data_IF_833750378925
#
_entry.id   IF_833750378925
#
_cell.length_a   1.000
_cell.length_b   1.000
_cell.length_c   1.000
_cell.angle_alpha   90.00
_cell.angle_beta   90.00
_cell.angle_gamma   90.00
#
_symmetry.space_group_name_H-M   'P 1'
#
loop_
_entity.id
_entity.type
_entity.pdbx_description
1 polymer ?
#
# COMPACT_ATOMS: atom_id res chain seq x y z
N UNK A 1 -7.17 4.91 -12.99
CA UNK A 1 -5.65 4.79 -12.22
C UNK A 1 -4.86 3.75 -13.51
N UNK A 2 -5.34 3.34 -13.98
CA UNK A 2 -4.54 2.74 -15.38
C UNK A 2 -4.23 3.57 -16.18
N UNK A 3 -4.59 4.47 -16.69
CA UNK A 3 -4.54 5.21 -17.62
C UNK A 3 -3.66 6.92 -17.22
N UNK A 4 -4.12 6.49 -16.04
CA UNK A 4 -3.22 7.97 -15.05
C UNK A 4 -1.57 7.38 -14.66
N UNK A 5 -1.44 5.95 -14.31
CA UNK A 5 -0.18 5.73 -14.56
C UNK A 5 0.36 5.43 -15.27
N UNK A 6 0.16 5.42 -16.72
CA UNK A 6 0.08 5.58 -18.01
C UNK A 6 0.65 6.73 -18.78
N UNK A 7 -0.09 7.79 -17.87
CA UNK A 7 0.10 9.23 -18.29
C UNK A 7 -0.88 9.46 -19.66
N UNK A 8 -1.88 8.69 -19.85
CA UNK A 8 -2.90 9.16 -20.84
C UNK A 8 -4.07 9.60 -20.02
N UNK A 9 -3.93 9.98 -18.82
CA UNK A 9 -5.20 10.33 -18.44
C UNK A 9 -4.56 11.63 -17.27
N UNK A 10 -5.36 12.87 -16.84
CA UNK A 10 -4.90 13.80 -15.95
C UNK A 10 -5.74 13.49 -14.58
N UNK A 11 -4.64 13.26 -13.58
CA UNK A 11 -5.20 13.41 -12.31
C UNK A 11 -6.53 13.99 -11.62
N UNK A 12 -6.88 14.94 -12.67
CA UNK A 12 -7.77 15.77 -12.28
C UNK A 12 -10.07 15.55 -12.83
N UNK A 13 -9.35 14.52 -13.75
CA UNK A 13 -10.37 13.65 -14.97
C UNK A 13 -10.47 12.23 -13.85
N UNK A 14 -9.83 11.50 -13.78
CA UNK A 14 -9.47 10.23 -12.58
C UNK A 14 -10.47 10.38 -11.42
N UNK A 15 -10.72 11.67 -11.30
CA UNK A 15 -10.78 11.66 -9.18
C UNK A 15 -12.44 11.62 -9.26
N UNK A 16 -13.11 10.40 -8.81
CA UNK A 16 -14.80 10.76 -8.52
C UNK A 16 -14.79 11.13 -7.20
N UNK A 17 -15.49 12.69 -7.26
CA UNK A 17 -15.89 13.43 -5.88
C UNK A 17 -16.86 12.68 -5.38
N UNK A 18 -17.08 13.52 -3.62
CA UNK A 18 -17.55 13.23 -2.68
C UNK A 18 -18.22 11.68 -2.80
N UNK A 19 -17.68 10.33 -3.05
CA UNK A 19 -18.35 9.05 -3.11
C UNK A 19 -19.32 8.91 -1.74
N UNK A 20 -18.50 9.13 -0.87
CA UNK A 20 -19.20 9.64 0.37
C UNK A 20 -18.83 11.06 1.26
N UNK A 21 -19.47 11.38 1.97
CA UNK A 21 -18.87 12.87 2.69
C UNK A 21 -17.17 12.91 2.97
N UNK A 22 -16.87 13.77 2.51
CA UNK A 22 -15.23 14.42 2.62
C UNK A 22 -14.57 12.64 2.28
N UNK A 23 -14.79 12.53 1.35
CA UNK A 23 -13.93 11.55 0.51
C UNK A 23 -14.33 11.21 -0.45
N UNK A 24 -13.39 11.10 -1.82
CA UNK A 24 -13.01 11.34 -2.80
C UNK A 24 -12.10 10.60 -3.66
N UNK A 25 -12.25 9.30 -4.67
CA UNK A 25 -12.11 8.04 -5.17
C UNK A 25 -11.06 8.35 -6.53
N UNK A 26 -10.14 7.21 -6.66
CA UNK A 26 -9.47 7.25 -7.53
C UNK A 26 -9.59 5.87 -7.55
N UNK A 27 -10.81 5.27 -8.77
CA UNK A 27 -10.90 3.84 -8.85
C UNK A 27 -9.79 2.82 -9.85
N UNK A 28 -9.36 2.02 -9.44
CA UNK A 28 -9.17 0.78 -10.40
C UNK A 28 -10.06 0.01 -10.55
N UNK A 29 -9.65 -1.30 -11.46
CA UNK A 29 -9.93 -2.07 -12.11
C UNK A 29 -9.35 -3.11 -12.27
N UNK A 30 -9.36 -4.07 -13.27
CA UNK A 30 -8.52 -5.24 -13.38
C UNK A 30 -7.41 -4.92 -14.04
N UNK A 31 -7.33 -4.11 -15.18
CA UNK A 31 -6.96 -3.30 -16.12
C UNK A 31 -5.52 -3.02 -15.08
N UNK A 32 -5.28 -3.12 -14.21
CA UNK A 32 -4.17 -2.12 -13.22
C UNK A 32 -3.45 -3.42 -13.61
N UNK A 33 -3.61 -4.59 -13.05
CA UNK A 33 -2.50 -5.32 -13.52
C UNK A 33 -1.69 -5.11 -14.93
N UNK A 34 -2.44 -5.08 -15.88
CA UNK A 34 -1.53 -4.91 -16.85
C UNK A 34 -0.31 -3.68 -16.93
N UNK A 35 -0.57 -2.42 -15.82
CA UNK A 35 0.33 -1.51 -15.95
C UNK A 35 1.79 -2.19 -15.61
N UNK A 36 2.10 -2.79 -14.87
CA UNK A 36 3.15 -3.86 -14.36
C UNK A 36 3.93 -3.99 -15.86
N UNK A 37 3.24 -4.52 -16.50
CA UNK A 37 4.14 -5.22 -17.45
C UNK A 37 4.14 -3.62 -18.61
N UNK A 38 3.84 -2.87 -18.47
CA UNK A 38 4.49 -1.42 -19.53
C UNK A 38 4.66 -0.57 -18.70
N UNK A 39 4.78 -0.65 -17.53
CA UNK A 39 5.66 0.03 -16.96
C UNK A 39 7.38 -0.12 -16.83
N UNK A 40 7.67 -1.89 -17.13
CA UNK A 40 8.78 -2.23 -17.48
C UNK A 40 9.99 -1.43 -17.89
N UNK A 41 9.43 -1.19 -19.18
CA UNK A 41 10.27 0.08 -20.10
C UNK A 41 10.41 1.30 -19.94
N UNK A 42 9.95 1.85 -18.81
CA UNK A 42 9.70 3.31 -18.34
C UNK A 42 10.76 3.79 -17.73
N UNK A 43 11.79 4.47 -17.44
CA UNK A 43 12.60 5.38 -16.68
C UNK A 43 11.86 5.70 -15.84
N UNK A 44 12.58 6.03 -14.17
CA UNK A 44 11.99 6.24 -13.35
C UNK A 44 10.63 5.81 -12.80
N UNK A 45 10.38 4.50 -13.32
CA UNK A 45 8.68 4.32 -12.88
C UNK A 45 8.26 4.06 -11.58
N UNK A 46 9.31 3.73 -10.88
CA UNK A 46 8.83 3.60 -9.26
C UNK A 46 8.65 4.95 -8.61
N UNK A 47 8.46 6.58 -9.31
CA UNK A 47 8.28 7.63 -8.57
C UNK A 47 7.29 8.10 -9.68
N UNK A 48 6.52 7.50 -10.21
CA UNK A 48 5.57 7.73 -11.01
C UNK A 48 3.72 8.00 -10.20
N UNK A 49 3.43 7.51 -9.46
CA UNK A 49 2.24 7.30 -8.18
C UNK A 49 3.06 8.60 -7.49
N UNK A 50 4.30 8.79 -6.99
CA UNK A 50 4.94 9.82 -6.34
C UNK A 50 4.49 11.36 -7.09
N UNK A 51 5.12 11.48 -8.61
CA UNK A 51 4.61 12.17 -8.81
C UNK A 51 3.32 12.97 -9.05
N UNK A 52 2.11 12.04 -8.90
CA UNK A 52 0.60 12.15 -8.98
C UNK A 52 -0.08 12.65 -7.35
N UNK A 53 0.63 11.89 -6.81
CA UNK A 53 0.36 11.93 -5.28
C UNK A 53 1.23 13.35 -5.11
N UNK A 54 1.83 13.76 -4.91
CA UNK A 54 2.61 15.25 -5.05
C UNK A 54 2.10 16.41 -5.11
N UNK A 55 1.16 16.19 -6.15
CA UNK A 55 0.25 17.56 -6.79
C UNK A 55 -0.92 17.32 -5.69
N UNK A 56 -1.45 16.31 -5.19
CA UNK A 56 -2.87 16.05 -4.90
C UNK A 56 -2.89 16.31 -3.09
N UNK A 57 -1.22 16.37 -2.37
CA UNK A 57 -1.16 16.86 -1.20
C UNK A 57 -1.88 18.11 -0.52
N UNK A 58 -1.82 19.42 -1.43
CA UNK A 58 -2.39 20.37 -0.94
C UNK A 58 -4.21 20.55 -0.92
N UNK A 59 -4.15 19.28 -1.74
CA UNK A 59 -5.60 19.43 -1.48
C UNK A 59 -6.55 18.54 -0.74
N UNK A 60 -5.56 17.25 -0.02
CA UNK A 60 -6.13 16.22 0.89
C UNK A 60 -5.45 16.55 1.99
N UNK A 61 -6.13 16.01 3.24
CA UNK A 61 -5.25 15.98 4.39
C UNK A 61 -4.51 14.68 4.62
N UNK A 62 -5.55 14.28 3.81
CA UNK A 62 -4.91 12.62 4.07
C UNK A 62 -5.07 11.47 2.23
N UNK A 63 -4.09 11.22 1.67
CA UNK A 63 -3.95 9.90 0.96
C UNK A 63 -3.88 8.54 1.19
N UNK A 64 -4.75 7.94 1.16
CA UNK A 64 -5.12 6.66 1.11
C UNK A 64 -4.56 5.63 0.45
N UNK A 65 -3.28 4.74 0.35
CA UNK A 65 -3.13 4.05 -1.00
C UNK A 65 -3.38 2.68 -0.82
N UNK A 66 -4.87 1.79 -0.99
CA UNK A 66 -4.68 0.66 -0.77
C UNK A 66 -4.20 -0.35 -1.61
N UNK A 67 -3.30 -1.18 -1.48
CA UNK A 67 -2.20 -1.91 -1.98
C UNK A 67 -2.62 -3.36 -1.97
N UNK A 68 -2.39 -4.33 -3.39
CA UNK A 68 -2.65 -5.74 -2.80
C UNK A 68 -1.11 -5.86 -2.15
N UNK A 69 -1.89 -7.16 -1.79
CA UNK A 69 -0.51 -8.01 -0.58
C UNK A 69 0.92 -8.33 -1.33
N UNK A 70 0.57 -8.18 -2.93
CA UNK A 70 2.08 -8.46 -3.64
C UNK A 70 3.10 -7.49 -3.67
N UNK A 71 4.12 -8.19 -3.52
CA UNK A 71 5.59 -6.88 -3.63
C UNK A 71 5.86 -6.69 -5.22
N UNK A 72 4.85 -6.17 -5.69
CA UNK A 72 5.33 -5.62 -7.14
C UNK A 72 5.32 -4.52 -7.33
N UNK A 73 5.17 -4.06 -8.95
CA UNK A 73 5.67 -2.85 -9.29
C UNK A 73 5.04 -1.48 -8.89
N UNK A 74 3.70 -2.37 -8.67
CA UNK A 74 2.24 -1.11 -7.98
C UNK A 74 2.69 -1.02 -6.42
N UNK A 75 3.26 -1.59 -6.09
CA UNK A 75 3.42 -1.82 -4.68
C UNK A 75 4.81 -1.13 -4.43
N UNK A 76 5.78 -1.29 -4.68
CA UNK A 76 6.73 -0.45 -5.00
C UNK A 76 6.77 1.24 -5.29
N UNK A 77 6.25 1.51 -5.86
CA UNK A 77 4.84 2.54 -6.93
C UNK A 77 4.14 3.63 -5.17
N UNK A 78 3.70 3.10 -4.43
CA UNK A 78 3.13 3.58 -3.34
C UNK A 78 3.94 3.57 -2.08
N UNK A 79 4.43 3.01 -2.06
CA UNK A 79 5.33 2.84 -0.54
C UNK A 79 6.81 3.84 -1.25
N UNK A 80 6.94 4.11 -2.27
CA UNK A 80 7.68 5.53 -2.56
C UNK A 80 6.92 6.46 -2.82
N UNK A 81 5.31 6.63 -3.19
CA UNK A 81 4.99 7.49 -2.87
C UNK A 81 4.35 7.88 -1.45
N UNK A 82 4.57 6.91 -0.60
CA UNK A 82 3.55 7.77 1.11
C UNK A 82 4.63 8.17 1.57
N UNK A 83 4.36 8.58 3.04
CA UNK A 83 5.12 9.01 4.07
C UNK A 83 4.80 7.87 5.15
N UNK A 84 3.90 7.06 4.85
CA UNK A 84 4.20 6.19 6.02
C UNK A 84 3.25 5.14 5.52
N UNK A 85 3.14 3.52 6.38
CA UNK A 85 2.69 2.66 5.82
C UNK A 85 2.22 1.92 7.06
N UNK A 86 1.04 1.28 7.01
CA UNK A 86 0.34 0.52 8.39
C UNK A 86 -0.09 -1.01 7.33
N UNK A 87 0.23 -2.02 8.06
CA UNK A 87 0.22 -3.48 7.52
C UNK A 87 -1.03 -3.89 8.39
N UNK A 88 -2.06 -3.90 7.87
CA UNK A 88 -2.75 -5.15 8.14
C UNK A 88 -2.80 -6.57 8.29
N UNK A 89 -2.72 -7.43 9.28
CA UNK A 89 -2.59 -8.66 8.92
C UNK A 89 -3.99 -9.61 10.25
N UNK A 90 -4.07 -10.43 9.46
CA UNK A 90 -4.66 -11.62 10.16
C UNK A 90 -3.72 -12.50 10.75
N UNK A 91 -4.35 -12.62 12.46
CA UNK A 91 -3.54 -13.58 13.30
C UNK A 91 -3.64 -15.14 12.81
N UNK A 92 -2.95 -15.28 11.66
CA UNK A 92 -2.51 -16.71 11.24
C UNK A 92 -1.07 -16.78 10.97
N UNK A 93 -0.77 -18.19 11.22
CA UNK A 93 0.57 -18.49 11.54
C UNK A 93 1.14 -17.97 10.40
N UNK A 94 0.71 -18.29 9.03
CA UNK A 94 1.27 -18.25 8.05
C UNK A 94 1.42 -16.68 7.57
N UNK A 95 0.88 -15.66 8.49
CA UNK A 95 0.94 -14.39 8.13
C UNK A 95 2.52 -13.67 8.39
N UNK A 96 2.69 -14.49 9.48
CA UNK A 96 4.33 -14.14 9.77
C UNK A 96 5.33 -14.23 8.39
N UNK A 97 5.29 -14.67 8.06
CA UNK A 97 6.50 -15.58 6.69
C UNK A 97 6.11 -13.98 5.88
N UNK A 98 4.71 -13.74 5.36
CA UNK A 98 4.93 -12.49 4.50
C UNK A 98 4.92 -10.74 4.85
N UNK A 99 4.90 -11.10 6.30
CA UNK A 99 5.04 -9.91 6.86
C UNK A 99 6.59 -9.85 6.66
N UNK A 100 7.18 -10.79 7.67
CA UNK A 100 8.92 -10.55 6.91
C UNK A 100 9.46 -10.19 5.68
N UNK A 101 8.76 -10.80 4.62
CA UNK A 101 9.01 -10.45 3.05
C UNK A 101 8.70 -9.03 3.25
N UNK A 102 7.76 -8.30 3.32
CA UNK A 102 6.83 -7.02 3.06
C UNK A 102 7.85 -6.11 4.04
N UNK A 103 8.04 -6.68 5.76
CA UNK A 103 9.06 -5.69 6.20
C UNK A 103 10.40 -5.40 5.29
N UNK A 104 11.68 -6.48 4.89
CA UNK A 104 12.38 -6.61 4.11
C UNK A 104 12.53 -5.31 2.70
N UNK A 105 11.06 -5.54 2.31
CA UNK A 105 10.76 -4.38 1.10
C UNK A 105 11.04 -2.88 1.14
N UNK A 106 10.15 -2.91 2.19
CA UNK A 106 9.83 -1.68 3.14
C UNK A 106 11.14 -0.82 3.24
N UNK A 107 12.01 -1.93 4.20
CA UNK A 107 13.10 -1.71 4.39
C UNK A 107 14.19 -1.05 2.65
N UNK A 108 13.83 -1.62 2.19
CA UNK A 108 14.76 -1.66 0.44
C UNK A 108 14.05 -0.32 0.21
N UNK A 109 13.44 -0.31 -0.13
CA UNK A 109 12.71 1.09 -0.98
C UNK A 109 12.59 2.24 0.04
N UNK A 110 13.10 2.11 1.65
CA UNK A 110 13.55 3.72 2.56
C UNK A 110 14.88 3.70 2.36
N UNK A 111 15.74 2.77 2.09
CA UNK A 111 17.28 3.26 1.45
C UNK A 111 17.34 3.59 0.93
N UNK A 112 16.73 3.11 -0.39
CA UNK A 112 16.81 3.30 -2.30
C UNK A 112 15.97 4.31 -2.50
N UNK A 113 14.68 4.22 -2.14
CA UNK A 113 13.57 5.47 -2.86
C UNK A 113 13.04 6.65 -1.87
N UNK A 114 13.19 6.00 -0.94
CA UNK A 114 12.16 7.02 0.23
C UNK A 114 12.55 6.64 1.11
N UNK A 115 13.47 7.60 1.87
CA UNK A 115 14.38 7.48 2.74
C UNK A 115 13.37 8.18 4.14
N UNK A 116 12.19 8.62 3.69
CA UNK A 116 11.27 9.44 4.74
C UNK A 116 9.59 8.38 5.12
N UNK A 117 9.92 7.00 4.41
CA UNK A 117 8.97 6.28 4.55
C UNK A 117 9.09 5.76 6.09
N UNK A 118 8.47 5.98 6.67
CA UNK A 118 7.98 5.08 8.36
C UNK A 118 7.05 4.60 8.06
N UNK A 119 7.44 3.30 9.02
CA UNK A 119 6.58 1.94 9.64
C UNK A 119 5.30 2.84 10.61
N UNK A 120 4.02 2.97 10.38
CA UNK A 120 3.07 3.59 11.40
C UNK A 120 3.29 2.16 12.51
N UNK A 121 3.66 1.02 11.82
CA UNK A 121 2.56 -0.29 13.16
C UNK A 121 1.84 -1.28 11.86
N UNK A 122 1.47 -2.15 12.69
CA UNK A 122 0.64 -3.55 12.12
C UNK A 122 -0.44 -3.96 12.97
N UNK A 123 -1.66 -3.42 12.19
CA UNK A 123 -2.76 -3.92 12.77
C UNK A 123 -3.47 -5.51 12.27
N UNK A 124 -3.42 -5.88 13.74
CA UNK A 124 -3.87 -7.15 13.41
C UNK A 124 -5.50 -6.70 13.16
N UNK A 125 -5.60 -8.09 12.30
CA UNK A 125 -7.75 -7.97 11.52
C UNK A 125 -7.75 -9.03 12.32
N UNK A 126 -9.07 -9.88 12.16
CA UNK A 126 -10.09 -10.80 12.53
C UNK A 126 -9.48 -11.47 13.75
N UNK A 127 -9.11 -10.75 14.73
CA UNK A 127 -8.88 -11.49 15.96
C UNK A 127 -9.52 -12.05 17.09
N UNK A 128 -9.56 -13.41 17.18
CA UNK A 128 -10.33 -14.40 17.60
C UNK A 128 -9.72 -14.61 19.11
N UNK A 129 -10.63 -14.16 19.93
CA UNK A 129 -10.08 -14.05 21.83
C UNK A 129 -10.31 -15.29 22.18
N UNK A 130 -10.60 -16.32 21.19
CA UNK A 130 -11.24 -17.95 21.73
C UNK A 130 -9.80 -18.59 21.81
N UNK A 131 -8.95 -18.12 20.98
CA UNK A 131 -7.69 -18.84 20.34
C UNK A 131 -6.48 -18.64 21.50
N UNK A 132 -6.72 -17.76 22.31
CA UNK A 132 -5.99 -17.17 23.38
C UNK A 132 -5.64 -18.31 24.32
N UNK A 133 -6.86 -18.98 24.87
CA UNK A 133 -6.57 -19.83 26.15
C UNK A 133 -6.06 -21.48 25.23
N UNK A 134 -5.74 -21.13 24.55
CA UNK A 134 -5.67 -22.30 23.93
C UNK A 134 -3.24 -22.71 23.96
N UNK A 135 -2.94 -21.49 24.41
CA UNK A 135 -1.47 -21.20 24.15
C UNK A 135 -1.13 -20.57 25.74
N UNK A 136 -1.75 -20.90 26.87
CA UNK A 136 -1.56 -21.10 28.49
C UNK A 136 -0.40 -22.31 28.27
N UNK A 137 0.14 -22.58 28.88
CA UNK A 137 1.28 -23.92 29.27
C UNK A 137 0.15 -23.91 30.38
N UNK A 138 -0.23 -25.14 30.82
CA UNK A 138 -0.57 -25.65 31.65
C UNK A 138 1.02 -25.81 32.68
N UNK A 139 1.28 -25.21 34.05
CA UNK A 139 2.25 -24.96 34.65
C UNK A 139 1.37 -26.20 35.68
N UNK A 140 1.86 -27.56 35.22
CA UNK A 140 1.62 -28.57 36.08
C UNK A 140 2.84 -28.30 37.45
N UNK A 141 1.42 -27.90 38.84
CA UNK A 141 2.64 -27.96 39.93
C UNK A 141 2.53 -29.80 40.50
#
# INVERSE_FOLDING_TARGET
MYELLLGEAETKDTIVKDVVENLDLIPSNINLSGAEIELVGIDDKEFILKGITDKLRRKYDYIILDCPPSLNMLTINALTAATSVLVPIQCEYYALEGLSQLIHTIDLVKERLNKRLKMEGVVFTMYDLSLIHISEPTRRV
#
